data_IF_146917087078
#
_entry.id   IF_146917087078
#
_cell.length_a   1.000
_cell.length_b   1.000
_cell.length_c   1.000
_cell.angle_alpha   90.00
_cell.angle_beta   90.00
_cell.angle_gamma   90.00
#
_symmetry.space_group_name_H-M   'P 1'
#
loop_
_entity.id
_entity.type
_entity.pdbx_description
1 polymer ?
#
# COMPACT_ATOMS: atom_id res chain seq x y z
N UNK A 1 -26.28 -8.30 -0.11
CA UNK A 1 -25.19 -8.13 0.68
C UNK A 1 -25.74 -7.42 2.35
N UNK A 2 -25.74 -8.04 3.31
CA UNK A 2 -26.22 -7.08 4.55
C UNK A 2 -25.29 -6.14 4.92
N UNK A 3 -25.12 -5.75 5.85
CA UNK A 3 -24.83 -4.77 6.52
C UNK A 3 -24.70 -4.80 8.09
N UNK A 4 -24.16 -5.70 8.88
CA UNK A 4 -24.41 -6.23 10.01
C UNK A 4 -23.48 -5.12 10.99
N UNK A 5 -22.36 -4.57 10.44
CA UNK A 5 -21.83 -3.76 11.67
C UNK A 5 -23.27 -1.45 11.27
N UNK A 6 -23.41 -1.65 10.23
CA UNK A 6 -23.81 -0.63 9.88
C UNK A 6 -25.33 -0.58 10.43
N UNK A 7 -26.13 -1.64 10.72
CA UNK A 7 -27.33 -1.79 10.84
C UNK A 7 -27.21 -1.98 12.69
N UNK A 8 -26.46 -2.80 13.21
CA UNK A 8 -26.03 -2.34 14.42
C UNK A 8 -26.17 -1.18 14.86
N UNK A 9 -24.88 -0.18 14.70
CA UNK A 9 -25.02 0.83 15.11
C UNK A 9 -26.04 2.14 14.33
N UNK A 10 -26.80 1.53 13.65
CA UNK A 10 -27.69 2.70 13.16
C UNK A 10 -28.81 2.04 14.39
N UNK A 11 -29.12 1.26 14.72
CA UNK A 11 -30.27 0.66 15.66
C UNK A 11 -29.69 1.25 16.94
N UNK A 12 -28.54 0.85 17.59
CA UNK A 12 -28.02 1.81 18.33
C UNK A 12 -27.91 3.05 18.09
N UNK A 13 -28.01 3.99 17.88
CA UNK A 13 -27.79 5.40 17.58
C UNK A 13 -29.38 5.67 17.38
N UNK A 14 -30.60 5.27 16.59
CA UNK A 14 -32.00 5.33 16.91
C UNK A 14 -32.48 4.77 18.52
N UNK A 15 -31.90 4.43 19.32
CA UNK A 15 -32.45 4.28 20.25
C UNK A 15 -32.15 5.51 21.76
N UNK A 16 -31.36 6.02 20.69
CA UNK A 16 -30.39 7.21 22.04
C UNK A 16 -30.57 6.91 23.08
N UNK A 17 -29.53 6.28 23.68
CA UNK A 17 -29.46 5.82 25.32
C UNK A 17 -28.66 6.58 25.59
N UNK A 18 -28.84 6.81 27.14
CA UNK A 18 -27.99 7.63 27.73
C UNK A 18 -26.11 6.46 28.06
N UNK A 19 -25.36 7.33 27.30
CA UNK A 19 -24.01 6.69 27.10
C UNK A 19 -23.25 7.38 28.23
N UNK A 20 -23.03 6.54 28.90
CA UNK A 20 -21.89 6.42 30.05
C UNK A 20 -20.66 5.95 29.70
N UNK A 21 -20.29 5.48 28.56
CA UNK A 21 -19.14 4.82 28.11
C UNK A 21 -18.62 6.06 26.85
N UNK A 22 -17.12 5.43 26.73
CA UNK A 22 -16.53 6.51 25.38
C UNK A 22 -17.64 6.03 24.04
N UNK A 23 -17.43 6.94 23.07
CA UNK A 23 -16.44 8.22 23.24
C UNK A 23 -16.88 9.61 23.86
N UNK A 24 -15.91 10.19 24.68
CA UNK A 24 -16.11 11.21 25.28
C UNK A 24 -16.77 12.58 24.78
N UNK A 25 -17.67 12.70 24.01
CA UNK A 25 -18.91 13.41 23.10
C UNK A 25 -20.09 12.40 22.95
N UNK A 26 -20.03 11.34 23.50
CA UNK A 26 -21.63 10.96 24.20
C UNK A 26 -22.61 10.35 22.93
N UNK A 27 -22.27 11.47 22.05
CA UNK A 27 -23.13 11.10 20.18
C UNK A 27 -23.92 12.12 20.55
N UNK A 28 -23.42 12.85 21.54
CA UNK A 28 -24.36 14.50 21.43
C UNK A 28 -23.49 15.40 19.94
N UNK A 29 -24.19 16.07 19.70
CA UNK A 29 -24.02 17.11 18.74
C UNK A 29 -23.93 18.65 19.30
N UNK A 30 -24.22 18.60 20.62
CA UNK A 30 -24.05 19.70 21.61
C UNK A 30 -22.31 19.60 22.06
N UNK A 31 -21.38 18.39 21.86
CA UNK A 31 -20.12 18.69 21.28
C UNK A 31 -19.18 19.08 21.39
N UNK A 32 -19.63 20.03 19.85
CA UNK A 32 -19.28 21.01 18.99
C UNK A 32 -18.06 20.54 18.24
N UNK A 33 -17.86 20.12 17.41
CA UNK A 33 -16.95 19.15 16.80
C UNK A 33 -17.42 19.65 15.13
N UNK A 34 -16.65 20.74 14.77
CA UNK A 34 -17.41 21.38 13.37
C UNK A 34 -17.88 20.28 12.28
N UNK A 35 -18.79 20.20 11.89
CA UNK A 35 -19.17 19.42 10.55
C UNK A 35 -19.16 17.88 10.88
N UNK A 36 -19.35 17.52 12.28
CA UNK A 36 -19.16 15.84 12.21
C UNK A 36 -20.85 15.66 13.37
N UNK A 37 -21.55 17.05 13.50
CA UNK A 37 -22.66 16.65 13.81
C UNK A 37 -23.93 15.29 13.78
N UNK A 38 -23.75 14.72 12.13
CA UNK A 38 -24.53 13.89 11.95
C UNK A 38 -23.94 12.39 11.74
N UNK A 39 -22.27 12.13 12.23
CA UNK A 39 -21.72 11.27 12.30
C UNK A 39 -21.40 10.86 13.73
N UNK A 40 -21.51 11.73 15.00
CA UNK A 40 -21.53 11.99 16.23
C UNK A 40 -21.85 10.38 16.96
N UNK A 41 -23.47 10.52 16.68
CA UNK A 41 -24.54 9.08 17.24
C UNK A 41 -24.16 7.70 16.37
N UNK A 42 -23.10 8.17 15.18
CA UNK A 42 -22.49 6.32 14.67
C UNK A 42 -21.17 6.35 15.58
N UNK A 43 -20.68 6.97 15.88
CA UNK A 43 -19.18 6.87 16.63
C UNK A 43 -19.38 6.05 17.99
N UNK A 44 -19.55 4.85 18.12
CA UNK A 44 -19.29 3.96 19.44
C UNK A 44 -18.20 3.35 19.41
N UNK A 45 -17.90 2.31 20.73
CA UNK A 45 -16.96 1.39 20.84
C UNK A 45 -17.73 -0.05 21.46
N UNK A 46 -16.72 -0.66 21.76
CA UNK A 46 -16.94 -1.84 22.08
C UNK A 46 -18.01 -2.28 23.37
N UNK A 47 -18.95 -1.72 22.85
CA UNK A 47 -20.38 -2.22 24.13
C UNK A 47 -21.35 -3.72 24.19
N UNK A 48 -22.17 -3.58 25.23
CA UNK A 48 -23.16 -4.61 25.08
C UNK A 48 -23.88 -4.71 23.42
N UNK A 49 -23.39 -6.00 22.95
CA UNK A 49 -23.96 -6.50 21.63
C UNK A 49 -23.52 -5.85 20.56
N UNK A 50 -22.21 -4.98 21.00
CA UNK A 50 -21.47 -4.91 19.70
C UNK A 50 -20.47 -6.12 19.86
N UNK A 51 -19.24 -5.82 18.63
CA UNK A 51 -18.56 -6.91 18.99
C UNK A 51 -16.95 -5.71 18.89
N UNK A 52 -15.87 -6.70 19.01
CA UNK A 52 -14.43 -6.70 19.15
C UNK A 52 -13.89 -6.84 18.18
N UNK A 53 -13.58 -5.98 17.42
CA UNK A 53 -12.01 -5.73 16.71
C UNK A 53 -10.72 -6.89 16.96
N UNK A 54 -10.54 -8.06 16.03
CA UNK A 54 -9.16 -9.05 16.32
C UNK A 54 -9.99 -9.70 17.68
N UNK A 55 -11.17 -9.96 17.85
CA UNK A 55 -11.55 -10.94 18.85
C UNK A 55 -13.17 -11.30 17.91
N UNK A 56 -13.30 -10.73 16.96
CA UNK A 56 -14.92 -11.07 16.73
C UNK A 56 -15.79 -12.20 16.54
N UNK A 57 -16.94 -11.86 16.67
CA UNK A 57 -17.66 -13.07 17.09
C UNK A 57 -19.27 -12.69 16.91
N UNK A 58 -19.26 -11.45 16.74
CA UNK A 58 -20.91 -10.94 16.01
C UNK A 58 -20.68 -10.03 14.50
N UNK A 59 -20.95 -8.98 14.88
CA UNK A 59 -21.78 -7.93 13.69
C UNK A 59 -19.78 -7.67 12.50
N UNK A 60 -18.79 -7.37 13.24
CA UNK A 60 -17.37 -7.31 12.84
C UNK A 60 -17.12 -8.83 12.13
N UNK A 61 -17.57 -10.01 12.55
CA UNK A 61 -16.93 -11.10 12.27
C UNK A 61 -17.89 -11.68 10.94
N UNK A 62 -19.74 -11.17 10.93
CA UNK A 62 -19.87 -11.34 10.06
C UNK A 62 -19.59 -10.49 8.56
N UNK A 63 -19.29 -8.76 8.82
CA UNK A 63 -18.78 -8.34 7.65
C UNK A 63 -17.60 -9.03 7.01
N UNK A 64 -16.48 -9.45 8.11
CA UNK A 64 -15.26 -9.83 7.41
C UNK A 64 -15.30 -11.43 6.75
N UNK A 65 -16.65 -11.84 6.98
CA UNK A 65 -17.31 -13.29 6.19
C UNK A 65 -17.53 -13.15 5.04
N UNK A 66 -18.64 -11.42 4.93
CA UNK A 66 -19.18 -11.28 3.37
C UNK A 66 -17.98 -10.36 2.91
N UNK A 67 -16.76 -10.15 3.57
CA UNK A 67 -15.66 -9.62 2.66
C UNK A 67 -14.91 -10.58 1.92
N UNK A 68 -14.60 -11.63 2.73
CA UNK A 68 -13.80 -13.11 2.34
C UNK A 68 -14.93 -13.90 1.03
N UNK A 69 -16.00 -13.53 1.35
CA UNK A 69 -16.85 -13.97 -0.11
C UNK A 69 -16.49 -13.36 -1.28
N UNK A 70 -16.81 -11.86 -0.62
CA UNK A 70 -16.08 -11.18 -2.20
C UNK A 70 -14.96 -11.69 -2.89
N UNK A 71 -13.51 -11.40 -1.83
CA UNK A 71 -12.49 -11.07 -2.68
C UNK A 71 -11.84 -13.15 -2.68
N UNK A 72 -13.22 -13.84 -2.44
CA UNK A 72 -12.30 -15.33 -2.42
C UNK A 72 -11.59 -15.88 -1.43
N UNK A 73 -11.18 -15.08 -0.72
CA UNK A 73 -10.63 -15.62 0.61
C UNK A 73 -10.69 -16.63 1.65
N UNK A 74 -9.71 -17.41 1.89
CA UNK A 74 -10.34 -18.41 3.34
C UNK A 74 -10.54 -17.78 4.66
N UNK A 75 -9.68 -16.38 4.37
CA UNK A 75 -9.95 -15.36 5.81
C UNK A 75 -10.03 -14.05 5.30
N UNK A 76 -10.63 -13.21 5.98
CA UNK A 76 -10.47 -11.53 5.90
C UNK A 76 -10.81 -11.31 6.96
N UNK A 77 -9.21 -10.31 7.55
CA UNK A 77 -9.68 -9.26 8.95
C UNK A 77 -9.56 -7.81 8.75
N UNK A 78 -10.14 -7.15 9.25
CA UNK A 78 -10.63 -5.91 8.97
C UNK A 78 -8.76 -4.98 9.46
N UNK A 79 -8.35 -3.96 8.97
CA UNK A 79 -7.59 -2.92 9.72
C UNK A 79 -8.32 -1.49 9.76
N UNK A 80 -8.45 -0.77 10.71
CA UNK A 80 -8.63 0.59 10.82
C UNK A 80 -8.09 1.55 10.96
N UNK A 81 -6.44 0.74 10.79
CA UNK A 81 -5.29 1.42 10.89
C UNK A 81 -4.37 1.34 9.39
N UNK A 82 -5.48 1.57 8.66
CA UNK A 82 -4.38 1.29 7.08
C UNK A 82 -3.66 -0.45 6.78
N UNK A 83 -3.51 -0.49 5.25
CA UNK A 83 -2.69 -2.01 5.28
C UNK A 83 -1.37 -1.71 6.13
N UNK A 84 -0.82 -0.40 6.59
CA UNK A 84 0.76 -0.64 7.39
C UNK A 84 0.33 -1.91 8.96
N UNK A 85 -0.56 -1.68 9.16
CA UNK A 85 -1.34 -2.54 10.45
C UNK A 85 -0.81 -4.39 9.38
N UNK A 86 -1.98 -4.35 8.32
CA UNK A 86 -1.66 -5.78 7.81
C UNK A 86 -0.25 -6.09 7.61
N UNK A 87 0.38 -5.09 6.67
CA UNK A 87 2.17 -5.30 6.75
C UNK A 87 3.07 -5.80 7.51
N UNK A 88 2.68 -5.07 9.06
CA UNK A 88 3.38 -5.76 10.09
C UNK A 88 2.55 -7.05 10.81
N UNK A 89 1.36 -7.64 10.44
CA UNK A 89 0.73 -8.58 11.03
C UNK A 89 1.36 -9.89 9.60
N UNK A 90 1.30 -9.95 8.14
CA UNK A 90 2.17 -10.70 7.68
C UNK A 90 3.46 -10.83 8.04
N UNK A 91 4.45 -9.82 7.93
CA UNK A 91 5.86 -10.27 8.32
C UNK A 91 5.87 -11.07 9.53
N UNK A 92 4.85 -10.89 10.61
CA UNK A 92 4.59 -11.77 12.01
C UNK A 92 4.60 -13.04 11.55
N UNK A 93 3.24 -13.39 10.43
CA UNK A 93 3.15 -14.25 10.31
C UNK A 93 4.00 -15.27 9.30
N UNK A 94 4.78 -14.46 8.59
CA UNK A 94 6.23 -15.14 7.88
C UNK A 94 7.07 -15.74 9.02
N UNK A 95 7.25 -15.11 10.07
CA UNK A 95 8.31 -15.42 11.68
C UNK A 95 7.55 -16.54 12.02
N UNK A 96 6.26 -16.77 12.56
CA UNK A 96 5.80 -17.63 12.56
C UNK A 96 5.78 -19.17 11.62
N UNK A 97 5.36 -18.99 10.45
CA UNK A 97 5.67 -19.72 9.33
C UNK A 97 6.91 -20.43 9.74
N UNK A 98 8.07 -19.89 8.92
CA UNK A 98 9.50 -20.12 9.34
C UNK A 98 9.86 -21.17 10.84
N UNK A 99 9.09 -20.50 11.82
CA UNK A 99 9.18 -21.39 13.12
C UNK A 99 8.52 -22.62 13.38
N UNK A 100 7.62 -22.76 12.48
CA UNK A 100 6.56 -23.66 12.15
C UNK A 100 7.14 -25.22 11.26
N UNK A 101 8.06 -24.80 10.84
CA UNK A 101 8.87 -25.23 9.39
C UNK A 101 10.37 -25.55 10.26
N UNK A 102 10.41 -24.82 11.51
CA UNK A 102 12.16 -25.37 12.46
C UNK A 102 13.30 -24.34 11.56
N UNK A 103 12.57 -23.12 10.94
CA UNK A 103 13.79 -22.42 10.02
C UNK A 103 13.97 -21.66 10.44
N UNK A 104 15.03 -20.72 10.44
CA UNK A 104 15.63 -19.27 10.74
C UNK A 104 14.83 -18.74 9.82
N UNK A 105 14.06 -17.55 10.25
CA UNK A 105 12.68 -16.68 9.36
C UNK A 105 14.15 -15.59 8.44
N UNK A 106 13.97 -15.76 7.36
CA UNK A 106 14.24 -15.55 6.23
C UNK A 106 13.27 -14.65 4.96
N UNK A 107 13.55 -13.26 4.93
CA UNK A 107 12.45 -12.73 3.45
C UNK A 107 13.45 -12.60 2.40
N UNK A 108 12.83 -12.28 1.33
CA UNK A 108 13.29 -11.90 0.03
C UNK A 108 12.31 -11.01 -0.14
N UNK A 109 12.28 -9.38 -0.82
CA UNK A 109 11.83 -8.59 -0.71
C UNK A 109 12.23 -7.63 -2.04
N UNK A 110 11.34 -6.60 -2.67
CA UNK A 110 11.89 -6.01 -3.44
C UNK A 110 11.96 -4.58 -3.24
N UNK A 111 12.78 -3.96 -3.34
CA UNK A 111 13.28 -2.62 -2.93
C UNK A 111 12.09 -1.88 -3.06
N UNK A 112 11.19 -1.60 -3.44
CA UNK A 112 10.21 -0.91 -3.77
C UNK A 112 9.17 -1.35 -2.22
N UNK A 113 9.59 -2.27 -1.18
CA UNK A 113 8.87 -2.47 -0.07
C UNK A 113 8.34 -1.09 0.45
N UNK A 114 7.34 -1.17 1.31
CA UNK A 114 6.53 0.39 2.07
C UNK A 114 7.69 0.73 3.31
N UNK A 115 7.83 1.70 3.20
CA UNK A 115 8.34 2.13 5.31
C UNK A 115 8.45 1.38 6.13
N UNK A 116 7.04 1.33 6.22
CA UNK A 116 6.62 0.06 7.51
C UNK A 116 6.99 -1.34 7.55
N UNK A 117 7.48 -1.41 5.85
CA UNK A 117 8.18 -2.81 6.01
C UNK A 117 9.28 -2.80 6.35
N UNK A 118 10.15 -2.04 6.35
CA UNK A 118 11.47 -1.40 6.93
C UNK A 118 11.49 -1.50 8.52
N UNK A 119 10.16 -0.94 8.97
CA UNK A 119 10.21 -0.81 10.18
C UNK A 119 10.01 -1.82 11.00
N UNK A 120 8.83 -2.92 10.50
CA UNK A 120 8.78 -4.00 10.79
C UNK A 120 9.97 -5.02 11.02
N UNK A 121 10.48 -4.97 10.08
CA UNK A 121 11.92 -6.26 9.85
C UNK A 121 12.98 -5.80 11.07
N UNK A 122 12.85 -4.27 11.13
CA UNK A 122 14.06 -3.83 12.42
C UNK A 122 13.08 -4.62 13.51
N UNK A 123 11.67 -4.15 13.75
CA UNK A 123 11.67 -4.61 15.08
C UNK A 123 11.76 -5.93 15.28
N UNK A 124 11.08 -7.11 14.23
CA UNK A 124 11.30 -8.12 14.25
C UNK A 124 12.60 -9.02 14.19
N UNK A 125 13.67 -8.13 14.10
CA UNK A 125 14.90 -8.43 13.83
C UNK A 125 15.66 -9.39 12.55
N UNK A 126 14.62 -9.31 11.92
CA UNK A 126 14.36 -10.08 10.03
C UNK A 126 15.37 -9.75 9.53
N UNK A 127 15.94 -11.05 9.01
CA UNK A 127 17.24 -11.06 7.91
C UNK A 127 16.10 -11.09 6.55
N UNK A 128 16.52 -10.09 5.72
CA UNK A 128 16.27 -9.69 4.44
C UNK A 128 17.30 -9.57 3.15
N UNK A 129 16.99 -10.07 2.10
CA UNK A 129 17.90 -10.10 0.84
C UNK A 129 16.96 -9.61 -0.27
N UNK A 130 17.59 -8.22 -0.41
CA UNK A 130 16.54 -7.72 -1.20
C UNK A 130 17.07 -7.60 -2.98
N UNK A 131 15.81 -7.79 -3.53
CA UNK A 131 15.73 -7.92 -4.73
C UNK A 131 15.82 -6.89 -5.83
N UNK A 132 16.23 -6.88 -7.10
CA UNK A 132 15.63 -5.98 -8.01
C UNK A 132 17.14 -5.01 -7.95
N UNK A 133 18.11 -5.31 -7.51
CA UNK A 133 18.78 -4.07 -6.90
C UNK A 133 19.46 -3.30 -8.69
N UNK A 134 19.38 -3.41 -9.89
CA UNK A 134 19.43 -3.04 -10.87
C UNK A 134 18.48 -2.53 -11.74
N UNK A 135 18.80 -1.05 -11.97
CA UNK A 135 17.60 -0.46 -12.73
C UNK A 135 17.40 1.06 -12.50
N UNK A 136 15.86 1.71 -13.10
CA UNK A 136 15.33 2.97 -13.17
C UNK A 136 14.69 2.54 -11.17
N UNK A 137 14.79 3.62 -10.69
CA UNK A 137 15.08 3.58 -9.15
C UNK A 137 13.62 3.45 -8.65
N UNK A 138 12.33 3.62 -9.89
CA UNK A 138 11.01 3.70 -9.49
C UNK A 138 10.26 2.49 -10.49
N UNK A 139 11.39 1.55 -11.03
CA UNK A 139 10.95 0.13 -11.71
C UNK A 139 11.73 -0.73 -10.96
N UNK A 140 11.30 -1.68 -10.12
CA UNK A 140 11.77 -2.68 -8.85
C UNK A 140 11.36 -3.71 -9.04
N UNK A 141 11.05 -4.15 -10.40
CA UNK A 141 10.25 -5.96 -10.63
C UNK A 141 11.77 -6.28 -9.69
N UNK A 142 10.89 -8.08 -9.60
CA UNK A 142 11.44 -8.93 -8.88
C UNK A 142 11.89 -9.59 -10.10
N UNK A 143 13.06 -10.51 -10.40
CA UNK A 143 13.06 -11.19 -11.27
C UNK A 143 13.01 -12.88 -11.05
N UNK A 144 12.26 -13.87 -11.76
CA UNK A 144 11.82 -14.87 -11.04
C UNK A 144 13.83 -15.12 -10.72
N UNK A 145 14.37 -15.23 -11.83
CA UNK A 145 15.77 -16.25 -11.46
C UNK A 145 16.90 -15.38 -10.88
N UNK A 146 16.21 -14.22 -10.32
CA UNK A 146 16.99 -13.51 -8.65
C UNK A 146 16.86 -14.90 -8.24
N UNK A 147 15.25 -14.92 -7.80
CA UNK A 147 14.80 -15.96 -6.75
C UNK A 147 15.10 -17.29 -6.68
N UNK A 148 14.71 -17.43 -7.83
CA UNK A 148 15.61 -19.05 -8.27
C UNK A 148 17.35 -19.44 -7.82
N UNK A 149 17.92 -18.68 -8.15
CA UNK A 149 18.99 -18.56 -7.33
C UNK A 149 19.02 -18.22 -5.98
N UNK A 150 18.20 -17.60 -5.01
CA UNK A 150 18.23 -17.79 -3.43
C UNK A 150 17.64 -19.10 -2.79
N UNK A 151 16.89 -19.85 -3.60
CA UNK A 151 16.33 -20.94 -3.52
C UNK A 151 17.15 -22.25 -4.08
N UNK A 152 18.43 -22.29 -4.53
CA UNK A 152 19.23 -22.83 -4.44
C UNK A 152 20.08 -23.11 -3.76
N UNK A 153 20.89 -21.52 -3.04
CA UNK A 153 21.27 -21.35 -1.65
C UNK A 153 20.68 -21.98 -0.64
N UNK A 154 20.56 -23.15 -0.19
CA UNK A 154 20.17 -23.52 0.40
C UNK A 154 20.49 -23.21 2.08
N UNK A 155 21.14 -22.61 2.51
CA UNK A 155 21.65 -21.63 3.62
C UNK A 155 20.74 -19.83 3.51
N UNK A 156 20.39 -19.80 2.65
CA UNK A 156 19.74 -18.17 2.17
C UNK A 156 18.58 -18.54 1.62
N UNK A 157 17.72 -19.78 1.18
CA UNK A 157 16.53 -20.20 0.79
C UNK A 157 15.65 -19.32 2.05
N UNK A 158 15.41 -18.19 0.90
CA UNK A 158 13.87 -17.25 1.74
C UNK A 158 13.02 -17.78 2.60
N UNK A 159 12.00 -17.85 3.41
CA UNK A 159 10.86 -18.93 3.99
C UNK A 159 9.49 -17.91 3.72
N UNK A 160 10.17 -16.84 3.03
CA UNK A 160 8.69 -15.67 2.43
C UNK A 160 9.60 -14.93 1.46
N UNK A 161 8.46 -14.48 0.08
CA UNK A 161 8.94 -14.04 0.04
C UNK A 161 7.64 -12.32 -0.45
N UNK A 162 8.20 -11.39 -0.18
CA UNK A 162 7.30 -9.93 -0.06
C UNK A 162 7.50 -9.25 -1.45
N UNK A 163 6.34 -8.67 -1.89
CA UNK A 163 6.22 -7.94 -3.18
C UNK A 163 5.26 -6.69 -2.93
N UNK A 164 5.86 -5.78 -3.22
CA UNK A 164 4.45 -4.99 -3.82
C UNK A 164 4.42 -4.69 -4.85
N UNK A 165 2.82 -5.13 -5.24
CA UNK A 165 2.22 -4.91 -6.62
C UNK A 165 0.55 -4.33 -6.46
N UNK A 166 0.39 -3.85 -7.24
CA UNK A 166 0.77 -2.58 -8.00
C UNK A 166 2.11 -1.94 -7.17
N UNK A 167 3.01 -1.10 -7.88
CA UNK A 167 3.61 -0.12 -7.15
C UNK A 167 3.56 0.81 -7.75
N UNK A 168 3.60 1.99 -7.33
CA UNK A 168 3.60 3.14 -7.28
C UNK A 168 2.91 4.09 -8.48
N UNK A 169 3.63 3.66 -9.29
CA UNK A 169 3.61 3.78 -11.08
C UNK A 169 2.37 3.30 -11.44
N UNK A 170 2.19 1.90 -10.81
CA UNK A 170 1.13 1.34 -11.69
C UNK A 170 1.50 -0.15 -12.35
N UNK A 171 2.73 -0.42 -11.95
CA UNK A 171 3.16 -1.48 -12.60
C UNK A 171 2.90 -2.66 -11.95
N UNK A 172 2.56 -3.98 -12.59
CA UNK A 172 2.11 -4.89 -12.07
C UNK A 172 2.90 -6.27 -11.93
N UNK A 173 3.09 -6.79 -10.63
CA UNK A 173 4.48 -7.98 -10.84
C UNK A 173 3.35 -9.45 -11.33
N UNK A 174 4.13 -10.03 -12.16
CA UNK A 174 3.78 -11.37 -12.42
C UNK A 174 3.81 -12.55 -11.60
N UNK A 175 2.70 -12.27 -10.52
CA UNK A 175 2.61 -12.70 -9.46
C UNK A 175 2.48 -14.31 -9.51
N UNK A 176 1.92 -14.83 -10.73
CA UNK A 176 1.93 -16.48 -11.10
C UNK A 176 2.61 -17.28 -10.94
N UNK A 177 3.99 -16.36 -11.81
CA UNK A 177 5.17 -17.44 -11.77
C UNK A 177 5.91 -17.50 -10.43
N UNK A 178 6.05 -16.10 -9.34
CA UNK A 178 6.49 -15.72 -7.97
C UNK A 178 5.88 -17.03 -7.05
N UNK A 179 4.28 -16.97 -6.97
CA UNK A 179 3.52 -18.31 -6.49
C UNK A 179 4.13 -19.45 -6.43
N UNK A 180 4.32 -19.83 -7.84
CA UNK A 180 4.45 -21.50 -8.17
C UNK A 180 5.96 -21.44 -7.47
N UNK A 181 6.88 -20.96 -7.79
CA UNK A 181 8.37 -20.88 -7.74
C UNK A 181 8.43 -20.75 -5.69
N UNK A 182 7.73 -20.20 -5.16
CA UNK A 182 7.34 -20.06 -4.15
C UNK A 182 7.00 -21.57 -3.45
N UNK A 183 5.98 -22.00 -3.71
CA UNK A 183 5.18 -22.67 -3.22
C UNK A 183 6.26 -24.47 -3.29
N UNK A 184 7.05 -23.79 -4.72
CA UNK A 184 8.12 -25.74 -4.80
C UNK A 184 9.09 -25.77 -3.68
N UNK A 185 9.12 -24.63 -3.15
CA UNK A 185 10.15 -24.55 -2.05
C UNK A 185 10.00 -24.33 -0.16
N UNK A 186 8.31 -24.33 -0.51
CA UNK A 186 7.56 -24.38 0.90
C UNK A 186 7.65 -22.84 1.43
N UNK A 187 8.24 -21.76 0.64
CA UNK A 187 7.79 -20.49 0.80
C UNK A 187 6.47 -19.76 0.74
N UNK A 188 6.37 -18.68 1.96
CA UNK A 188 5.29 -17.84 1.31
C UNK A 188 5.46 -17.16 0.31
N UNK A 189 4.59 -16.65 -0.49
CA UNK A 189 4.49 -15.26 -1.11
C UNK A 189 3.59 -14.42 -0.10
N UNK A 190 4.10 -13.20 0.17
CA UNK A 190 3.46 -12.09 0.85
C UNK A 190 2.87 -10.72 -0.37
N UNK A 191 1.63 -10.25 -0.43
CA UNK A 191 1.22 -9.43 -1.65
C UNK A 191 0.84 -8.17 -0.53
N UNK A 192 2.04 -6.69 -0.79
CA UNK A 192 1.09 -5.72 -0.28
C UNK A 192 1.11 -5.04 -1.86
N UNK A 193 -0.53 -5.02 -1.44
CA UNK A 193 -1.79 -4.98 -2.57
C UNK A 193 -2.39 -3.48 -2.63
N UNK A 194 -1.54 -2.58 -1.52
CA UNK A 194 -2.20 -1.65 -1.01
C UNK A 194 -3.40 -0.56 -2.23
N UNK A 195 -2.13 -1.03 -3.22
CA UNK A 195 -3.05 0.50 -4.70
C UNK A 195 -3.80 -0.51 -5.52
N UNK A 196 -4.30 -1.79 -5.40
CA UNK A 196 -5.15 -2.86 -6.20
C UNK A 196 -6.01 -3.45 -5.53
N UNK A 197 -7.01 -3.44 -4.53
CA UNK A 197 -7.90 -3.63 -4.27
C UNK A 197 -8.80 -4.09 -4.97
N UNK A 198 -9.15 -2.98 -6.28
CA UNK A 198 -10.05 -3.11 -7.22
C UNK A 198 -9.64 -4.31 -8.17
N UNK A 199 -9.03 -4.66 -8.55
CA UNK A 199 -8.28 -5.60 -9.50
C UNK A 199 -8.90 -7.00 -8.77
N UNK A 200 -9.59 -7.38 -7.97
CA UNK A 200 -10.50 -7.99 -7.86
C UNK A 200 -11.84 -8.26 -8.70
N UNK A 201 -12.04 -7.26 -9.04
CA UNK A 201 -13.66 -6.98 -9.96
C UNK A 201 -13.47 -6.48 -11.16
N UNK A 202 -12.17 -6.65 -11.44
CA UNK A 202 -12.02 -6.47 -13.40
C UNK A 202 -12.90 -7.82 -13.72
N UNK A 203 -13.15 -7.55 -15.33
CA UNK A 203 -13.46 -8.87 -16.19
C UNK A 203 -12.22 -10.20 -15.80
N UNK A 204 -10.38 -9.46 -15.88
CA UNK A 204 -9.91 -10.80 -15.75
C UNK A 204 -9.40 -10.54 -14.18
N UNK A 205 -9.19 -11.24 -13.45
CA UNK A 205 -8.65 -10.68 -12.14
C UNK A 205 -7.23 -10.59 -11.91
N UNK A 206 -6.72 -9.62 -11.60
CA UNK A 206 -5.45 -9.57 -11.45
C UNK A 206 -5.05 -9.09 -9.55
N UNK A 207 -5.71 -9.68 -9.09
CA UNK A 207 -6.01 -9.92 -7.82
C UNK A 207 -4.69 -10.59 -7.11
N UNK A 208 -4.18 -10.58 -6.11
CA UNK A 208 -3.04 -11.46 -5.34
C UNK A 208 -4.07 -12.67 -4.80
N UNK A 209 -4.71 -12.57 -4.40
CA UNK A 209 -5.16 -14.05 -4.22
C UNK A 209 -5.52 -14.79 -5.07
N UNK A 210 -6.12 -14.27 -6.47
CA UNK A 210 -6.42 -15.29 -7.99
C UNK A 210 -5.16 -15.18 -8.42
N UNK A 211 -3.96 -14.12 -8.15
CA UNK A 211 -2.82 -15.27 -8.47
C UNK A 211 -1.87 -16.02 -7.72
N UNK A 212 -2.20 -16.42 -7.24
CA UNK A 212 -1.50 -16.97 -5.90
C UNK A 212 -0.56 -17.13 -4.86
N UNK A 213 -0.90 -15.66 -4.15
CA UNK A 213 -0.34 -15.22 -2.96
C UNK A 213 -1.10 -16.19 -1.92
N UNK A 214 -0.18 -16.20 -0.72
CA UNK A 214 -0.72 -16.78 0.34
C UNK A 214 -1.46 -15.75 1.10
N UNK A 215 -1.10 -14.40 1.65
CA UNK A 215 -1.46 -13.54 2.02
C UNK A 215 -1.21 -12.18 1.24
N UNK A 216 -2.10 -11.60 1.61
CA UNK A 216 -2.04 -9.90 0.64
C UNK A 216 -2.71 -9.34 1.28
N UNK A 217 -2.31 -7.92 1.82
CA UNK A 217 -3.29 -6.41 2.13
C UNK A 217 -3.84 -5.68 1.28
N UNK A 218 -4.80 -5.00 1.55
CA UNK A 218 -5.45 -4.42 0.56
C UNK A 218 -5.44 -2.77 1.21
N UNK A 219 -5.23 -1.91 0.94
CA UNK A 219 -5.52 0.04 1.58
C UNK A 219 -7.12 -0.31 0.77
N UNK A 220 -8.20 -0.38 1.13
CA UNK A 220 -9.46 -0.82 0.95
C UNK A 220 -9.70 1.27 0.77
N UNK A 221 -9.28 2.02 1.06
CA UNK A 221 -9.48 3.56 1.23
C UNK A 221 -8.66 3.59 0.02
N UNK A 222 -7.84 3.33 -0.31
CA UNK A 222 -7.60 4.07 -1.63
C UNK A 222 -8.57 4.16 -3.11
N UNK A 223 -8.86 2.97 -3.26
CA UNK A 223 -9.30 2.42 -4.70
C UNK A 223 -10.89 1.93 -4.32
N UNK A 224 -11.20 1.63 -3.27
CA UNK A 224 -12.66 1.63 -2.60
C UNK A 224 -13.03 2.72 -1.95
N UNK A 225 -14.85 3.00 -2.15
CA UNK A 225 -15.20 3.64 -1.41
C UNK A 225 -15.54 4.01 0.11
N UNK A 226 -14.48 4.00 1.21
CA UNK A 226 -13.93 3.47 2.38
C UNK A 226 -13.27 4.85 2.83
N UNK A 227 -13.58 4.75 4.08
CA UNK A 227 -12.66 6.00 4.25
C UNK A 227 -11.31 5.78 4.98
N UNK A 228 -10.39 6.66 5.22
CA UNK A 228 -9.38 6.56 5.25
C UNK A 228 -8.90 5.94 6.27
N UNK A 229 -7.57 4.98 6.46
CA UNK A 229 -7.55 3.72 7.56
C UNK A 229 -7.97 2.75 7.56
N UNK A 230 -9.21 2.54 6.20
CA UNK A 230 -9.87 1.51 6.16
C UNK A 230 -9.32 0.60 5.09
N UNK A 231 -8.52 -0.75 5.75
CA UNK A 231 -7.84 -1.85 4.72
C UNK A 231 -8.40 -3.30 4.89
N UNK A 232 -8.04 -3.79 4.45
CA UNK A 232 -7.88 -5.81 4.53
C UNK A 232 -6.45 -6.40 4.83
N UNK A 233 -6.50 -7.68 5.52
CA UNK A 233 -5.72 -8.66 5.15
C UNK A 233 -6.20 -9.63 4.86
N UNK A 234 -6.08 -10.32 4.14
CA UNK A 234 -6.59 -11.40 3.39
C UNK A 234 -5.59 -12.57 3.37
N UNK A 235 -6.51 -13.77 3.64
CA UNK A 235 -5.12 -15.06 3.55
C UNK A 235 -5.87 -15.80 2.55
N UNK A 236 -5.09 -16.66 1.59
CA UNK A 236 -5.74 -17.59 0.59
C UNK A 236 -5.91 -19.00 0.84
N UNK A 237 -6.87 -19.37 0.37
CA UNK A 237 -7.21 -21.10 0.70
C UNK A 237 -5.50 -21.88 0.68
N UNK A 238 -4.78 -21.40 -0.03
CA UNK A 238 -3.32 -21.72 0.16
C UNK A 238 -2.52 -21.41 1.08
N UNK A 239 -2.76 -20.31 2.04
CA UNK A 239 -2.05 -20.29 2.91
C UNK A 239 -2.20 -21.35 4.26
N UNK A 240 -1.28 -21.80 4.91
CA UNK A 240 -1.30 -22.80 5.95
C UNK A 240 -2.39 -22.38 6.88
N UNK A 241 -3.03 -23.52 7.45
CA UNK A 241 -4.28 -23.23 8.38
C UNK A 241 -3.75 -22.61 9.97
N UNK A 242 -2.79 -22.96 10.07
CA UNK A 242 -2.39 -22.63 11.52
C UNK A 242 -1.83 -20.88 11.11
N UNK A 243 -1.58 -20.21 10.13
CA UNK A 243 -1.41 -19.32 10.02
C UNK A 243 -2.65 -18.75 9.86
N UNK A 244 -3.48 -19.08 8.96
CA UNK A 244 -5.02 -18.21 9.32
C UNK A 244 -5.72 -18.38 10.91
N UNK A 245 -5.37 -19.15 11.29
CA UNK A 245 -5.73 -18.92 12.81
C UNK A 245 -5.61 -18.28 13.35
N UNK A 246 -3.93 -17.63 13.14
CA UNK A 246 -3.29 -16.49 13.88
C UNK A 246 -3.66 -15.26 13.59
N UNK A 247 -4.58 -15.34 12.72
CA UNK A 247 -4.39 -13.50 11.84
C UNK A 247 -4.59 -12.66 12.79
N UNK A 248 -6.08 -12.74 13.59
CA UNK A 248 -6.23 -11.90 14.38
C UNK A 248 -5.37 -11.49 15.84
N UNK A 249 -4.75 -12.62 16.49
CA UNK A 249 -3.89 -12.58 16.94
C UNK A 249 -2.33 -11.54 16.42
N UNK A 250 -1.84 -11.62 15.27
CA UNK A 250 -0.64 -11.44 14.15
C UNK A 250 -1.09 -9.38 14.22
N UNK A 251 -2.75 -9.17 14.08
CA UNK A 251 -3.09 -8.06 13.91
C UNK A 251 -3.23 -7.26 15.30
N UNK A 252 -3.39 -7.90 16.37
CA UNK A 252 -3.43 -7.36 17.91
C UNK A 252 -2.10 -6.59 18.23
N UNK A 253 -0.96 -7.58 18.10
CA UNK A 253 -0.10 -7.51 18.52
C UNK A 253 0.71 -5.62 18.03
N UNK A 254 0.12 -4.97 17.13
CA UNK A 254 0.58 -4.26 16.56
C UNK A 254 -0.65 -2.86 16.57
N UNK A 255 -1.48 -3.31 17.02
CA UNK A 255 -3.12 -2.35 16.75
C UNK A 255 -3.67 -1.87 17.69
N UNK A 256 -4.04 -0.75 17.88
CA UNK A 256 -4.53 0.02 19.16
C UNK A 256 -5.98 -0.80 19.20
N UNK A 257 -6.21 -0.68 20.69
CA UNK A 257 -7.33 -1.22 21.39
C UNK A 257 -8.75 -0.27 21.02
N UNK A 258 -8.46 0.69 20.26
CA UNK A 258 -9.74 1.62 20.00
C UNK A 258 -10.14 2.10 18.88
N UNK A 259 -10.36 0.86 17.87
CA UNK A 259 -10.67 1.05 16.90
C UNK A 259 -11.83 2.34 16.41
N UNK A 260 -11.88 2.98 15.35
CA UNK A 260 -12.65 3.53 14.46
C UNK A 260 -13.79 3.24 14.13
N UNK A 261 -14.77 3.37 14.78
CA UNK A 261 -16.32 2.43 14.06
C UNK A 261 -16.37 2.99 12.87
N UNK A 262 -16.48 3.95 13.05
CA UNK A 262 -17.03 4.28 11.47
C UNK A 262 -15.60 4.13 10.57
N UNK A 263 -14.92 4.04 10.34
CA UNK A 263 -13.71 2.89 9.22
C UNK A 263 -14.63 1.56 9.03
N UNK A 264 -15.02 1.06 10.28
CA UNK A 264 -15.63 -0.47 9.85
C UNK A 264 -17.04 0.05 9.54
N UNK A 265 -17.74 0.62 9.95
CA UNK A 265 -18.62 0.86 9.01
C UNK A 265 -18.71 1.22 7.45
N UNK A 266 -17.19 1.84 7.03
CA UNK A 266 -17.29 2.67 5.61
C UNK A 266 -16.75 0.90 5.13
N UNK A 267 -16.36 -0.08 5.47
CA UNK A 267 -15.87 -1.19 5.07
C UNK A 267 -17.15 -2.14 4.87
N UNK A 268 -17.68 -2.11 5.85
CA UNK A 268 -19.10 -2.76 6.05
C UNK A 268 -19.97 -2.35 4.63
N UNK A 269 -20.53 -1.26 4.91
CA UNK A 269 -20.92 -0.72 3.44
C UNK A 269 -20.49 -0.76 2.11
N UNK A 270 -19.19 -0.77 1.80
CA UNK A 270 -18.05 -0.89 1.04
C UNK A 270 -18.68 -2.62 0.71
N UNK A 271 -18.64 -3.64 1.27
CA UNK A 271 -18.95 -4.94 0.74
C UNK A 271 -20.13 -4.57 0.13
N UNK A 272 -21.36 -4.74 0.61
CA UNK A 272 -22.63 -3.80 -0.06
C UNK A 272 -22.57 -3.48 -1.26
N UNK A 273 -21.82 -2.49 -1.52
CA UNK A 273 -21.67 -1.90 -2.75
C UNK A 273 -20.96 -2.72 -3.62
N UNK A 274 -20.17 -3.34 -3.64
CA UNK A 274 -19.14 -4.59 -4.16
C UNK A 274 -19.96 -5.82 -4.50
N UNK A 275 -20.90 -6.03 -4.04
CA UNK A 275 -21.93 -7.26 -3.65
C UNK A 275 -23.37 -6.78 -4.80
N UNK A 276 -23.16 -5.33 -5.12
CA UNK A 276 -24.20 -4.50 -6.06
C UNK A 276 -23.50 -4.14 -7.42
N UNK A 277 -23.37 -2.98 -7.81
CA UNK A 277 -23.57 -2.30 -9.02
C UNK A 277 -21.73 -1.86 -8.85
N UNK A 278 -21.39 -2.06 -7.88
CA UNK A 278 -19.75 -1.50 -7.53
C UNK A 278 -18.80 -1.84 -8.86
N UNK A 279 -18.90 -3.39 -8.89
CA UNK A 279 -17.97 -4.28 -9.92
C UNK A 279 -18.24 -3.78 -11.04
N UNK A 280 -19.54 -3.19 -11.62
CA UNK A 280 -19.87 -2.63 -13.07
C UNK A 280 -19.14 -1.66 -13.20
N UNK A 281 -19.53 -0.49 -12.31
CA UNK A 281 -18.71 0.84 -12.34
C UNK A 281 -16.78 0.54 -12.57
N UNK A 282 -16.27 -0.19 -11.69
CA UNK A 282 -14.93 -0.23 -11.37
C UNK A 282 -14.38 -0.61 -13.31
N UNK A 283 -15.10 -1.49 -14.10
CA UNK A 283 -15.16 -1.86 -15.95
C UNK A 283 -15.06 -0.88 -16.30
N UNK A 284 -16.67 0.05 -16.32
CA UNK A 284 -16.58 1.01 -16.76
C UNK A 284 -15.54 1.84 -16.79
N UNK A 285 -15.05 2.66 -15.56
CA UNK A 285 -14.29 3.27 -15.09
C UNK A 285 -12.67 2.64 -15.94
N UNK A 286 -12.15 1.72 -15.68
CA UNK A 286 -11.20 1.39 -16.62
C UNK A 286 -10.93 1.33 -18.15
N UNK A 287 -11.67 1.15 -18.59
CA UNK A 287 -12.67 1.15 -19.85
C UNK A 287 -12.43 2.47 -20.94
N UNK A 288 -13.38 3.85 -19.52
CA UNK A 288 -13.28 5.06 -20.05
C UNK A 288 -11.63 5.61 -19.48
N UNK A 289 -11.20 4.90 -18.56
CA UNK A 289 -9.26 6.06 -18.59
C UNK A 289 -8.79 4.98 -19.43
N UNK A 290 -8.86 4.14 -20.13
CA UNK A 290 -8.11 3.71 -21.34
C UNK A 290 -7.94 3.89 -22.45
N UNK A 291 -9.30 4.56 -22.71
CA UNK A 291 -9.74 5.88 -23.69
C UNK A 291 -8.77 6.41 -23.85
N UNK A 292 -9.11 7.30 -22.44
CA UNK A 292 -8.16 8.49 -22.08
C UNK A 292 -6.58 7.90 -22.29
N UNK A 293 -6.13 6.83 -21.68
CA UNK A 293 -4.68 6.83 -22.15
C UNK A 293 -4.32 7.18 -23.76
N UNK A 294 -5.34 6.13 -24.41
CA UNK A 294 -5.07 6.12 -25.84
C UNK A 294 -5.15 7.76 -26.18
N UNK A 295 -6.18 8.27 -26.31
CA UNK A 295 -6.17 9.88 -26.81
C UNK A 295 -4.95 11.07 -26.10
N UNK A 296 -4.21 10.42 -25.02
CA UNK A 296 -3.20 11.42 -24.55
C UNK A 296 -1.82 10.41 -25.33
N UNK A 297 -2.01 9.29 -25.60
CA UNK A 297 -0.87 8.75 -26.50
C UNK A 297 -0.77 9.11 -27.94
N UNK A 298 -2.03 9.35 -28.28
CA UNK A 298 -1.97 10.11 -30.01
C UNK A 298 -1.79 11.54 -30.13
N UNK A 299 -1.65 12.16 -28.89
CA UNK A 299 -1.31 13.71 -28.79
C UNK A 299 0.04 13.83 -27.94
N UNK A 300 0.86 12.76 -28.21
CA UNK A 300 2.10 12.77 -27.91
C UNK A 300 2.83 12.76 -26.34
N UNK A 301 1.82 12.40 -25.32
CA UNK A 301 2.28 12.00 -24.11
C UNK A 301 2.78 11.18 -24.04
N UNK A 302 3.90 10.40 -23.30
CA UNK A 302 4.48 9.58 -22.92
C UNK A 302 3.79 8.83 -22.03
N UNK A 303 3.65 7.61 -21.60
CA UNK A 303 2.84 6.80 -20.68
C UNK A 303 3.74 5.74 -19.31
N UNK A 304 3.35 5.76 -18.66
CA UNK A 304 4.27 4.35 -18.04
C UNK A 304 3.40 3.71 -17.45
N UNK A 305 3.68 2.46 -16.59
CA UNK A 305 2.57 1.21 -15.86
C UNK A 305 1.22 1.07 -16.28
N UNK A 306 0.85 -0.11 -16.09
CA UNK A 306 -0.27 -0.74 -16.69
C UNK A 306 -1.68 -1.05 -16.22
N UNK A 307 -1.65 -0.29 -15.09
CA UNK A 307 -2.95 -0.04 -13.66
C UNK A 307 -4.20 0.79 -14.13
N UNK A 308 -5.04 -0.35 -14.67
CA UNK A 308 -6.46 -0.07 -14.91
C UNK A 308 -6.65 0.95 -14.54
N UNK A 309 -7.07 1.84 -13.25
CA UNK A 309 -7.43 2.90 -12.45
C UNK A 309 -6.40 3.97 -12.45
N UNK A 310 -5.13 3.70 -12.92
CA UNK A 310 -4.13 4.83 -12.72
C UNK A 310 -3.39 4.84 -14.10
N UNK A 311 -3.15 6.62 -14.08
CA UNK A 311 -2.75 7.46 -15.47
C UNK A 311 -1.73 8.12 -14.59
N UNK A 312 -0.34 7.47 -15.57
CA UNK A 312 1.20 7.96 -14.91
C UNK A 312 1.30 8.38 -16.43
N UNK A 313 1.80 9.91 -15.63
CA UNK A 313 2.49 10.53 -17.30
C UNK A 313 3.40 10.83 -17.16
N UNK A 314 4.79 10.44 -17.90
CA UNK A 314 6.13 10.62 -18.21
C UNK A 314 5.93 12.13 -19.23
N UNK A 315 6.00 13.54 -18.24
CA UNK A 315 6.25 14.55 -19.12
C UNK A 315 6.96 15.33 -19.63
N UNK A 316 7.96 14.73 -19.43
CA UNK A 316 9.55 15.33 -19.84
C UNK A 316 9.65 15.09 -21.38
N UNK A 317 9.04 14.64 -22.25
CA UNK A 317 9.02 14.26 -23.25
C UNK A 317 8.35 15.80 -23.96
N UNK A 318 7.35 15.81 -23.59
CA UNK A 318 6.94 17.17 -23.68
C UNK A 318 7.49 18.29 -23.42
N UNK A 319 8.59 18.59 -22.50
CA UNK A 319 9.38 19.61 -22.00
C UNK A 319 8.62 19.94 -20.58
N UNK A 320 7.74 19.12 -19.99
CA UNK A 320 7.55 19.44 -18.71
C UNK A 320 8.17 18.55 -17.10
N UNK A 321 8.59 19.04 -16.03
CA UNK A 321 8.92 18.15 -14.80
C UNK A 321 7.72 17.53 -14.93
N UNK A 322 7.33 16.66 -14.18
CA UNK A 322 6.04 15.82 -13.45
C UNK A 322 5.82 16.74 -12.26
N UNK A 323 6.65 17.86 -11.71
CA UNK A 323 6.62 18.89 -10.49
C UNK A 323 5.80 19.97 -11.29
N UNK A 324 6.16 20.66 -11.86
CA UNK A 324 5.56 21.49 -13.17
C UNK A 324 4.70 21.37 -13.99
N UNK A 325 4.11 20.22 -14.37
CA UNK A 325 2.52 19.98 -14.43
C UNK A 325 1.89 20.00 -13.37
N UNK A 326 2.29 19.42 -12.16
CA UNK A 326 1.26 19.32 -11.04
C UNK A 326 1.14 20.63 -10.70
N UNK A 327 1.73 21.50 -10.71
CA UNK A 327 1.20 22.85 -10.48
C UNK A 327 0.91 23.55 -11.18
N UNK A 328 0.66 22.98 -12.69
CA UNK A 328 -0.21 23.64 -13.54
C UNK A 328 -1.59 22.83 -13.55
N UNK A 329 -2.13 21.91 -13.20
CA UNK A 329 -3.18 21.13 -13.10
C UNK A 329 -3.57 21.77 -11.39
N UNK A 330 -2.81 21.75 -10.27
CA UNK A 330 -3.09 22.64 -9.42
C UNK A 330 -4.08 23.94 -9.18
N UNK A 331 -3.31 24.80 -10.45
CA UNK A 331 -4.08 26.38 -10.82
C UNK A 331 -4.97 26.33 -11.64
N UNK A 332 -5.64 24.54 -11.69
CA UNK A 332 -6.98 24.17 -12.55
C UNK A 332 -7.97 23.30 -11.42
N UNK A 333 -7.55 23.21 -10.43
CA UNK A 333 -8.02 22.96 -9.07
C UNK A 333 -8.14 21.39 -9.48
N UNK A 334 -7.53 20.84 -10.43
CA UNK A 334 -6.94 19.37 -10.05
C UNK A 334 -5.87 18.92 -8.89
N UNK A 335 -5.89 18.37 -9.03
CA UNK A 335 -5.03 17.50 -7.32
C UNK A 335 -4.35 16.13 -8.04
N UNK A 336 -3.27 15.74 -8.32
CA UNK A 336 -2.93 14.95 -8.58
C UNK A 336 -2.15 13.91 -7.37
N UNK A 337 -2.23 12.67 -7.67
CA UNK A 337 -1.70 12.12 -6.18
C UNK A 337 -0.58 11.81 -6.06
N UNK A 338 0.44 12.46 -7.37
CA UNK A 338 2.04 11.99 -6.60
C UNK A 338 2.62 13.00 -8.16
N UNK A 339 3.69 13.91 -8.07
CA UNK A 339 4.51 14.47 -9.01
C UNK A 339 5.88 13.87 -8.10
N UNK A 340 7.20 14.03 -9.13
CA UNK A 340 8.32 14.01 -9.46
C UNK A 340 8.95 14.47 -10.00
N UNK A 341 10.03 15.02 -10.33
CA UNK A 341 10.90 15.44 -11.59
C UNK A 341 10.04 14.58 -12.79
N UNK A 342 10.51 13.39 -12.69
CA UNK A 342 9.75 12.62 -13.89
C UNK A 342 8.62 11.78 -14.38
N UNK A 343 8.02 11.68 -13.54
CA UNK A 343 6.27 11.46 -13.79
C UNK A 343 5.38 12.06 -12.97
N UNK A 344 4.15 12.06 -12.94
CA UNK A 344 3.01 12.42 -12.34
C UNK A 344 1.57 11.24 -12.27
N UNK A 345 1.26 11.16 -11.49
CA UNK A 345 0.54 9.89 -11.20
C UNK A 345 -1.14 10.10 -10.40
N UNK A 346 -2.02 10.26 -11.74
CA UNK A 346 -3.30 9.93 -10.91
C UNK A 346 -4.15 8.97 -10.99
N UNK A 347 -4.89 8.81 -9.88
CA UNK A 347 -5.35 7.43 -9.25
C UNK A 347 -7.31 8.45 -9.67
N UNK A 348 -8.23 7.05 -10.16
CA UNK A 348 -8.93 7.07 -10.68
C UNK A 348 -10.07 6.12 -9.97
N UNK A 349 -11.08 5.97 -9.81
CA UNK A 349 -11.82 5.45 -8.90
C UNK A 349 -13.65 5.57 -10.02
N UNK A 350 -14.33 4.52 -9.51
CA UNK A 350 -15.80 5.32 -10.18
C UNK A 350 -16.38 6.53 -9.80
N UNK A 351 -16.40 6.92 -8.71
CA UNK A 351 -16.72 8.31 -8.34
C UNK A 351 -16.07 9.53 -8.72
N UNK A 352 -14.97 9.35 -9.36
CA UNK A 352 -14.64 10.38 -10.89
C UNK A 352 -15.57 10.25 -11.88
N UNK A 353 -16.11 11.61 -12.12
CA UNK A 353 -17.07 11.63 -13.13
C UNK A 353 -16.16 11.92 -14.54
N UNK A 354 -17.20 11.87 -15.61
CA UNK A 354 -16.96 11.61 -16.87
C UNK A 354 -16.31 13.48 -17.15
N UNK A 355 -16.86 14.68 -16.44
CA UNK A 355 -16.75 15.81 -16.64
C UNK A 355 -15.44 16.27 -16.10
N UNK A 356 -14.96 15.64 -14.81
CA UNK A 356 -13.70 15.40 -14.31
C UNK A 356 -12.99 15.06 -15.01
N UNK A 357 -12.70 13.58 -16.02
CA UNK A 357 -12.11 12.92 -16.72
C UNK A 357 -11.56 14.06 -18.16
N UNK A 358 -12.99 14.66 -18.75
CA UNK A 358 -12.92 15.94 -19.70
C UNK A 358 -12.40 17.20 -19.42
N UNK A 359 -12.33 17.20 -18.30
CA UNK A 359 -11.94 18.60 -17.93
C UNK A 359 -10.13 18.59 -17.87
N UNK A 360 -8.99 17.35 -17.36
CA UNK A 360 -8.29 16.78 -16.95
C UNK A 360 -7.78 16.67 -18.93
N UNK A 361 -8.63 16.34 -19.42
CA UNK A 361 -8.20 16.42 -20.66
C UNK A 361 -8.01 17.76 -21.60
N UNK A 362 -8.87 18.37 -21.69
CA UNK A 362 -8.82 19.97 -21.96
C UNK A 362 -7.34 20.47 -21.28
N UNK A 363 -7.25 20.21 -20.21
CA UNK A 363 -6.13 21.35 -19.44
C UNK A 363 -4.78 20.05 -20.17
N UNK A 364 -4.46 19.42 -20.45
CA UNK A 364 -3.65 18.56 -21.15
C UNK A 364 -3.45 19.10 -22.38
N UNK A 365 -4.12 19.36 -23.48
CA UNK A 365 -4.53 19.37 -24.85
C UNK A 365 -3.77 20.75 -24.51
N UNK A 366 -4.61 21.87 -24.15
CA UNK A 366 -4.01 23.39 -23.91
C UNK A 366 -2.39 23.56 -23.91
N UNK A 367 -1.91 22.79 -23.29
CA UNK A 367 -0.78 22.89 -22.64
C UNK A 367 0.44 22.94 -24.22
N UNK A 368 1.53 24.15 -24.21
CA UNK A 368 2.16 24.24 -25.43
C UNK A 368 2.97 23.63 -25.66
N UNK A 369 3.33 22.58 -26.73
CA UNK A 369 4.57 21.79 -26.77
C UNK A 369 5.76 22.14 -26.64
N UNK A 370 7.12 21.66 -25.78
CA UNK A 370 8.26 22.42 -25.70
C UNK A 370 9.48 21.48 -25.72
N UNK A 371 10.67 22.23 -25.69
CA UNK A 371 11.51 21.27 -26.20
C UNK A 371 11.95 20.49 -24.87
N UNK A 372 12.06 18.72 -25.43
CA UNK A 372 12.04 17.81 -24.05
C UNK A 372 12.85 17.97 -23.25
N UNK A 373 12.73 17.52 -22.06
CA UNK A 373 13.74 17.73 -20.96
C UNK A 373 14.92 16.00 -20.90
N UNK A 374 16.07 16.07 -21.34
CA UNK A 374 16.82 15.38 -21.30
C UNK A 374 17.02 14.96 -20.27
N UNK A 375 17.40 15.76 -19.08
CA UNK A 375 17.66 15.40 -18.38
C UNK A 375 16.84 14.14 -17.25
N UNK A 376 17.66 13.00 -16.83
CA UNK A 376 17.15 11.78 -16.15
C UNK A 376 17.85 11.67 -14.69
N UNK A 377 16.81 10.56 -14.24
CA UNK A 377 17.09 10.34 -12.96
C UNK A 377 18.64 9.92 -12.69
N UNK A 378 19.53 9.45 -12.03
CA UNK A 378 20.85 8.94 -12.22
C UNK A 378 20.72 7.32 -11.58
N UNK A 379 21.35 6.45 -12.29
CA UNK A 379 21.37 5.09 -12.12
C UNK A 379 21.86 4.65 -10.61
N UNK A 380 20.95 3.95 -10.13
CA UNK A 380 21.22 3.62 -8.84
C UNK A 380 22.33 2.19 -8.85
N UNK A 381 23.17 2.35 -7.98
CA UNK A 381 24.37 1.63 -7.06
C UNK A 381 24.05 0.26 -6.78
N UNK A 382 24.90 -0.15 -7.04
CA UNK A 382 24.78 -1.72 -5.78
C UNK A 382 25.38 -1.10 -4.20
N UNK A 383 24.08 -1.06 -3.39
CA UNK A 383 24.36 -0.71 -2.06
C UNK A 383 25.01 -1.64 -1.26
N UNK A 384 26.04 -0.96 -0.38
CA UNK A 384 26.69 -1.82 0.36
C UNK A 384 25.66 -1.38 2.13
N UNK A 385 24.82 -2.85 2.42
CA UNK A 385 24.14 -3.07 3.86
C UNK A 385 25.67 -3.15 5.40
N UNK A 386 25.82 -2.01 5.81
CA UNK A 386 27.04 -1.75 6.96
C UNK A 386 26.18 -2.11 8.35
N UNK A 387 24.96 -2.26 8.21
CA UNK A 387 24.35 -2.65 9.31
C UNK A 387 23.30 -3.12 9.20
N UNK A 388 22.62 -3.94 10.10
CA UNK A 388 20.83 -4.91 10.19
C UNK A 388 19.70 -3.67 10.84
N UNK A 389 18.70 -3.31 9.86
CA UNK A 389 17.70 -2.26 9.99
C UNK A 389 17.59 -2.65 12.01
N UNK A 390 17.75 -3.48 12.66
CA UNK A 390 17.62 -3.65 13.84
C UNK A 390 18.85 -2.98 14.56
N UNK A 391 20.14 -3.49 14.53
CA UNK A 391 21.20 -2.46 14.56
C UNK A 391 20.96 -1.31 15.03
N UNK A 392 20.18 -0.84 13.71
CA UNK A 392 20.15 0.76 13.62
C UNK A 392 19.20 1.69 14.45
N UNK A 393 18.07 1.05 14.37
CA UNK A 393 16.43 1.76 14.89
C UNK A 393 17.29 1.83 16.52
N UNK A 394 18.37 0.59 17.20
CA UNK A 394 18.07 1.16 18.22
C UNK A 394 19.44 1.86 18.72
N UNK A 395 19.99 2.48 17.68
CA UNK A 395 21.06 3.21 18.08
C UNK A 395 20.75 5.04 17.53
N UNK A 396 21.62 5.86 18.57
CA UNK A 396 21.40 7.30 18.66
C UNK A 396 21.53 7.35 16.97
N UNK A 397 20.95 8.55 16.36
CA UNK A 397 20.78 9.41 15.24
C UNK A 397 20.80 10.86 15.40
N UNK A 398 21.38 11.27 14.13
CA UNK A 398 21.40 12.55 13.95
C UNK A 398 20.61 13.40 12.35
N UNK A 399 20.37 14.20 12.41
CA UNK A 399 19.99 14.72 11.15
C UNK A 399 21.08 15.91 10.70
N UNK A 400 21.67 15.34 9.48
CA UNK A 400 22.15 16.10 8.60
C UNK A 400 21.99 16.44 7.31
N UNK A 401 22.36 17.53 6.67
CA UNK A 401 22.54 17.52 5.38
C UNK A 401 23.33 16.80 4.34
N UNK A 402 22.09 16.68 3.51
CA UNK A 402 22.60 15.44 2.57
C UNK A 402 23.92 15.23 1.98
N UNK A 403 24.49 16.43 1.97
CA UNK A 403 25.90 17.01 1.13
C UNK A 403 26.59 16.18 2.32
N UNK A 404 26.29 16.44 3.53
CA UNK A 404 27.77 15.76 4.23
C UNK A 404 27.05 14.44 4.91
N UNK A 405 26.19 13.47 4.19
CA UNK A 405 26.25 12.17 4.91
C UNK A 405 26.84 11.61 3.75
N UNK A 406 27.58 11.75 2.99
CA UNK A 406 28.62 11.33 2.09
C UNK A 406 29.64 9.50 3.50
N UNK A 407 29.69 8.54 2.74
CA UNK A 407 29.86 7.58 3.47
C UNK A 407 29.21 7.46 5.04
N UNK A 408 28.42 7.74 5.28
CA UNK A 408 27.42 7.59 6.21
C UNK A 408 26.50 6.60 6.68
N UNK A 409 26.02 5.84 7.49
CA UNK A 409 24.93 4.78 7.43
C UNK A 409 23.67 5.41 7.69
N UNK A 410 22.89 4.91 6.74
CA UNK A 410 21.48 5.97 6.88
C UNK A 410 20.63 5.70 8.06
N UNK A 411 20.00 6.09 9.20
CA UNK A 411 18.81 5.58 10.47
C UNK A 411 17.29 5.41 10.35
N UNK A 412 17.17 6.40 9.10
CA UNK A 412 15.73 6.02 9.16
C UNK A 412 15.32 5.32 8.15
N UNK A 413 13.82 4.78 8.40
CA UNK A 413 13.29 3.39 7.14
C UNK A 413 13.99 3.30 5.58
N UNK A 414 14.31 4.57 5.41
CA UNK A 414 14.70 5.14 4.28
C UNK A 414 14.42 6.64 3.73
N UNK A 415 15.24 6.85 3.12
CA UNK A 415 15.56 8.37 2.25
C UNK A 415 14.72 7.65 1.18
N UNK A 416 13.88 8.09 0.61
CA UNK A 416 12.91 7.80 -1.04
C UNK A 416 12.87 9.01 -1.50
N UNK A 417 12.56 9.18 -2.93
CA UNK A 417 11.69 9.53 -3.54
C UNK A 417 10.63 9.70 -3.50
N UNK A 418 9.79 10.88 -3.17
CA UNK A 418 8.74 11.03 -2.77
C UNK A 418 7.76 10.02 -3.77
N UNK A 419 6.70 9.18 -3.16
CA UNK A 419 6.30 8.22 -1.66
C UNK A 419 6.92 7.30 -1.56
N UNK A 420 7.79 6.29 -2.44
CA UNK A 420 7.50 5.20 -2.72
C UNK A 420 8.84 4.12 -2.54
N UNK A 421 9.90 4.87 -3.54
CA UNK A 421 10.75 3.79 -3.98
C UNK A 421 12.28 4.59 -2.53
N UNK A 422 12.66 3.74 -1.91
CA UNK A 422 14.13 3.90 -0.95
C UNK A 422 15.19 4.23 -2.02
N UNK A 423 15.98 5.48 -2.21
CA UNK A 423 17.41 5.70 -2.74
C UNK A 423 18.20 4.67 -1.83
N UNK A 424 18.23 4.64 -0.59
CA UNK A 424 18.61 4.40 0.50
C UNK A 424 18.01 3.87 1.87
N UNK A 425 18.43 2.48 2.70
CA UNK A 425 17.50 2.13 2.90
C UNK A 425 18.19 2.29 4.29
N UNK A 426 17.65 2.16 5.26
CA UNK A 426 18.19 1.45 6.82
C UNK A 426 19.06 0.74 6.75
N UNK A 427 20.37 1.20 7.48
CA UNK A 427 21.69 0.50 7.50
C UNK A 427 22.04 0.46 6.43
N UNK A 428 22.47 0.80 5.09
CA UNK A 428 23.22 1.05 4.17
C UNK A 428 24.09 2.28 4.23
N UNK A 429 25.18 2.03 3.69
CA UNK A 429 25.78 2.88 3.27
C UNK A 429 25.51 4.33 2.03
N UNK A 430 25.44 5.64 2.78
CA UNK A 430 25.36 6.81 1.27
C UNK A 430 26.83 6.78 0.70
N UNK A 431 26.87 6.38 -0.28
CA UNK A 431 27.66 6.74 -1.66
C UNK A 431 27.37 7.63 -2.44
N UNK A 432 28.16 7.82 -3.49
CA UNK A 432 28.30 9.57 -4.18
C UNK A 432 26.87 9.20 -5.23
N UNK A 433 26.46 7.83 -5.78
CA UNK A 433 25.04 7.90 -6.55
C UNK A 433 23.94 8.09 -5.70
N UNK A 434 24.19 7.60 -4.47
CA UNK A 434 23.47 8.18 -3.44
C UNK A 434 22.86 9.61 -3.50
N UNK A 435 24.34 10.46 -3.31
CA UNK A 435 24.13 11.73 -3.13
C UNK A 435 23.65 12.29 -4.47
N UNK A 436 24.20 11.59 -5.94
CA UNK A 436 23.59 12.51 -7.39
C UNK A 436 22.16 12.33 -7.38
N UNK A 437 21.27 11.02 -6.80
CA UNK A 437 19.80 11.06 -6.63
C UNK A 437 18.97 12.08 -5.52
N UNK A 438 20.01 12.19 -4.18
CA UNK A 438 19.14 13.01 -3.48
C UNK A 438 19.18 14.63 -3.97
N UNK A 439 20.06 14.91 -4.40
CA UNK A 439 20.24 16.40 -5.30
C UNK A 439 18.95 16.47 -6.72
N UNK A 440 19.07 15.20 -7.22
CA UNK A 440 18.30 15.08 -8.56
C UNK A 440 16.21 15.68 -7.80
N UNK A 441 16.39 14.68 -6.48
CA UNK A 441 15.06 14.43 -5.83
C UNK A 441 14.93 16.34 -4.81
N UNK A 442 15.77 16.61 -4.90
CA UNK A 442 15.49 17.99 -3.88
C UNK A 442 15.61 17.65 -2.74
N UNK A 443 16.28 16.30 -2.30
CA UNK A 443 16.44 15.80 -0.85
C UNK A 443 17.63 16.83 0.01
N UNK A 444 17.00 17.33 0.76
CA UNK A 444 17.83 18.69 1.57
C UNK A 444 18.86 17.90 2.79
N UNK A 445 17.75 17.19 3.54
CA UNK A 445 18.20 16.39 4.65
C UNK A 445 18.47 14.83 4.82
N UNK A 446 19.01 14.01 5.85
CA UNK A 446 18.39 12.99 5.90
C UNK A 446 19.16 12.67 7.50
N UNK A 447 18.53 11.25 7.94
CA UNK A 447 19.02 10.80 9.33
C UNK A 447 19.71 9.42 9.11
N UNK A 448 21.15 10.40 9.70
CA UNK A 448 21.93 9.31 9.84
C UNK A 448 22.16 8.73 11.19
N UNK A 449 23.01 7.50 11.51
CA UNK A 449 23.78 6.93 12.59
C UNK A 449 24.63 7.80 13.22
N UNK A 450 24.66 8.01 14.65
CA UNK A 450 25.46 9.13 15.32
C UNK A 450 26.85 7.89 15.43
N UNK A 451 27.61 8.69 14.95
CA UNK A 451 29.45 8.36 15.03
C UNK A 451 30.05 8.07 16.98
#
# INVERSE_FOLDING_TARGET
MNTPICDFVRAYARKDPIRFHMPGHKGKTGAQIPGCEEILPLDITEIEGADVLYAARGCIRESEENASKLFGSAGTVYSAEGSSLCIRAMLYLAVMHAKLQGRRPRIAAGRNAHRVFVETIALLDLEVDWLGSGGELLRTGIEGRELEAMFADGERAPTAVYVTSPDYLGNRTELRALSELCRRHGALLLVDNAHGAYLKFLETSGHPLDCGADLCCDSAHKTLPVLTGGAYLHASKSCPEDLRAMMERAMTLFASTSPSWLILQSLDACNARLDADYPARIRETAAALDQVKRQLLKQGWELTGDGPLKLTLCPKSRGYTGTALAEILREKDIICEFSDPDYLVLMMTPENTKEELESLLSVLAELPERAPIEARAPVTGQRVRALRPHEVFFRPFERIPTEESLGRILASPGVSCPPAVPIVLCGERIDEKALALFRYYGIETCDVVKE
#
